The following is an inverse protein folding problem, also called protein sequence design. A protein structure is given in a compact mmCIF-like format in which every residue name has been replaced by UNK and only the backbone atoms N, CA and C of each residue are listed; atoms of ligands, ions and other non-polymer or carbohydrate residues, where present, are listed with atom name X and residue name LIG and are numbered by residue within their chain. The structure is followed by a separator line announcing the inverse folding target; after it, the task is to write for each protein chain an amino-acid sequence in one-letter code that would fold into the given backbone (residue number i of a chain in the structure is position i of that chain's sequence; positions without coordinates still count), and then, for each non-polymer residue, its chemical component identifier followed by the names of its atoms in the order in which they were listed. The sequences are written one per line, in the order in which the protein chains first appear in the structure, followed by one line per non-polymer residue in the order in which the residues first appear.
data_IF_750789893912
#
_entry.id   IF_750789893912
#
_cell.length_a   1.000
_cell.length_b   1.000
_cell.length_c   1.000
_cell.angle_alpha   90.00
_cell.angle_beta   90.00
_cell.angle_gamma   90.00
#
_symmetry.space_group_name_H-M   'P 1'
#
loop_
_entity.id
_entity.type
_entity.pdbx_description
1 polymer ?
#
# COMPACT_ATOMS: atom_id res chain seq x y z
N UNK A 1 -7.74 -10.30 -6.00
CA UNK A 1 -6.29 -10.03 -4.84
C UNK A 1 -5.20 -11.71 -5.93
N UNK A 2 -5.91 -12.56 -6.12
CA UNK A 2 -4.54 -13.62 -6.59
C UNK A 2 -4.07 -12.97 -7.91
N UNK A 3 -4.93 -12.35 -8.68
CA UNK A 3 -3.85 -11.87 -10.36
C UNK A 3 -3.11 -10.60 -9.59
N UNK A 4 -3.20 -10.02 -9.11
CA UNK A 4 -2.17 -8.81 -8.44
C UNK A 4 -1.38 -9.68 -8.02
N UNK A 5 -1.13 -10.84 -7.02
CA UNK A 5 0.06 -11.15 -6.55
C UNK A 5 0.86 -11.68 -7.78
N UNK A 6 0.23 -12.63 -8.08
CA UNK A 6 0.68 -13.26 -9.16
C UNK A 6 1.55 -12.69 -10.20
N UNK A 7 1.24 -11.24 -10.45
CA UNK A 7 1.64 -10.48 -11.78
C UNK A 7 2.76 -9.92 -10.99
N UNK A 8 2.52 -9.63 -9.14
CA UNK A 8 4.43 -9.41 -8.87
C UNK A 8 5.47 -10.57 -8.15
N UNK A 9 4.62 -11.73 -8.38
CA UNK A 9 5.44 -12.99 -7.84
C UNK A 9 7.05 -12.87 -8.62
N UNK A 10 7.03 -12.62 -9.68
CA UNK A 10 8.16 -12.91 -10.75
C UNK A 10 9.28 -12.01 -10.34
N UNK A 11 8.68 -11.33 -9.79
CA UNK A 11 9.51 -9.78 -10.13
C UNK A 11 9.97 -9.47 -8.71
N UNK A 12 9.84 -10.41 -7.31
CA UNK A 12 10.10 -10.76 -5.97
C UNK A 12 11.16 -12.16 -6.05
N UNK A 13 11.83 -11.92 -4.49
CA UNK A 13 12.44 -13.13 -4.24
C UNK A 13 12.19 -13.81 -3.04
N UNK A 14 10.91 -13.54 -2.83
CA UNK A 14 10.20 -14.26 -1.68
C UNK A 14 8.65 -14.43 -1.83
N UNK A 15 8.02 -15.24 -1.04
CA UNK A 15 6.33 -15.58 -1.34
C UNK A 15 5.76 -13.62 -0.91
N UNK A 16 4.82 -13.83 -2.14
CA UNK A 16 3.83 -12.15 -1.50
C UNK A 16 2.36 -12.84 -1.14
N UNK A 17 2.09 -12.18 -0.49
CA UNK A 17 0.81 -13.04 0.07
C UNK A 17 0.26 -11.98 0.12
N UNK A 18 0.12 -10.60 -0.24
CA UNK A 18 -1.03 -9.82 -0.83
C UNK A 18 -0.62 -8.95 -1.55
N UNK A 19 -1.19 -7.97 -2.35
CA UNK A 19 -0.63 -7.27 -2.92
C UNK A 19 -2.04 -6.24 -3.58
N UNK A 20 -1.76 -5.07 -3.63
CA UNK A 20 -3.02 -3.70 -3.96
C UNK A 20 -2.77 -2.93 -4.95
N UNK A 21 -3.10 -2.65 -5.73
CA UNK A 21 -2.70 -1.12 -6.57
C UNK A 21 -3.54 0.06 -5.82
N UNK A 22 -2.54 0.90 -5.32
CA UNK A 22 -3.15 2.38 -4.80
C UNK A 22 -3.07 3.63 -4.79
N UNK A 23 -3.57 4.63 -5.20
CA UNK A 23 -3.47 5.88 -5.24
C UNK A 23 -2.79 6.71 -4.43
N UNK A 24 -2.37 7.66 -4.63
CA UNK A 24 -1.97 8.75 -3.43
C UNK A 24 -3.61 9.48 -2.72
N UNK A 25 -3.54 9.56 -1.33
CA UNK A 25 -4.61 9.98 -0.90
C UNK A 25 -4.80 11.10 -0.68
N UNK A 26 -5.13 11.79 -2.44
CA UNK A 26 -5.09 13.27 -2.90
C UNK A 26 -6.60 13.81 -2.45
N UNK A 27 -7.24 12.80 -2.40
CA UNK A 27 -9.24 13.00 -2.17
C UNK A 27 -9.60 13.03 -0.73
N UNK A 28 -8.51 12.63 0.12
CA UNK A 28 -8.48 12.89 1.89
C UNK A 28 -9.03 14.38 2.25
N UNK A 29 -10.03 14.36 2.85
CA UNK A 29 -10.06 15.66 3.26
C UNK A 29 -9.27 15.86 4.62
N UNK A 30 -8.65 17.38 5.02
CA UNK A 30 -7.59 17.59 5.65
C UNK A 30 -7.30 17.38 7.14
N UNK A 31 -9.44 16.97 7.44
CA UNK A 31 -8.84 16.83 8.29
C UNK A 31 -8.55 15.14 8.81
N UNK A 32 -9.12 14.50 8.13
CA UNK A 32 -8.54 13.02 7.57
C UNK A 32 -7.36 12.51 7.54
N UNK A 33 -6.54 13.57 6.96
CA UNK A 33 -5.00 13.19 6.50
C UNK A 33 -4.38 13.69 8.06
N UNK A 34 -4.76 14.75 9.08
CA UNK A 34 -4.65 15.07 10.31
C UNK A 34 -4.63 14.22 11.17
N UNK A 35 -5.78 13.81 11.53
CA UNK A 35 -6.26 12.71 11.83
C UNK A 35 -5.03 11.28 11.75
N UNK A 36 -4.97 10.79 10.58
CA UNK A 36 -3.91 9.66 10.05
C UNK A 36 -2.51 10.15 10.95
N UNK A 37 -2.24 11.02 9.99
CA UNK A 37 -0.68 11.50 10.06
C UNK A 37 -0.32 12.08 11.41
N UNK A 38 -1.33 12.25 12.47
CA UNK A 38 -0.99 12.65 14.04
C UNK A 38 -0.75 11.71 14.65
N UNK A 39 -1.33 10.51 14.31
CA UNK A 39 -0.61 9.10 15.01
C UNK A 39 0.77 8.43 14.60
N UNK A 40 1.21 9.20 13.80
CA UNK A 40 2.24 8.53 13.04
C UNK A 40 3.67 9.19 13.27
N UNK A 41 3.28 10.68 13.41
CA UNK A 41 4.37 11.54 13.55
C UNK A 41 4.43 12.46 12.54
N UNK A 42 5.81 13.32 12.31
CA UNK A 42 6.34 14.20 11.12
C UNK A 42 5.95 13.80 9.84
N UNK A 43 6.02 14.30 8.56
CA UNK A 43 5.93 14.25 7.36
C UNK A 43 5.40 13.15 6.50
N UNK A 44 5.57 13.63 5.23
CA UNK A 44 4.95 12.91 4.10
C UNK A 44 5.61 12.78 3.34
N UNK A 45 6.08 11.66 2.88
CA UNK A 45 6.96 11.34 1.42
C UNK A 45 6.19 10.74 0.55
N UNK A 46 4.59 11.18 0.43
CA UNK A 46 3.77 10.07 -0.77
C UNK A 46 4.33 10.21 -1.83
N UNK A 47 5.10 11.81 -2.36
CA UNK A 47 5.55 12.18 -3.76
C UNK A 47 6.56 11.61 -4.19
N UNK A 48 6.91 10.43 -3.79
CA UNK A 48 8.50 9.48 -3.78
C UNK A 48 8.09 8.80 -4.16
N UNK A 49 6.84 8.37 -4.04
CA UNK A 49 5.93 6.96 -5.07
C UNK A 49 5.46 7.00 -5.98
N UNK A 50 5.47 6.71 -7.00
CA UNK A 50 4.53 6.58 -8.28
C UNK A 50 3.05 6.60 -7.81
N UNK A 51 2.07 7.26 -8.62
CA UNK A 51 0.96 7.12 -8.72
C UNK A 51 0.21 7.25 -10.16
N UNK A 52 -0.54 5.75 -9.56
CA UNK A 52 -0.88 5.08 -8.89
C UNK A 52 0.64 4.27 -8.60
N UNK A 53 0.44 3.44 -7.37
CA UNK A 53 1.66 2.64 -7.15
C UNK A 53 1.30 1.31 -6.56
N UNK A 54 2.18 0.12 -6.89
CA UNK A 54 1.71 -1.75 -6.85
C UNK A 54 2.21 -1.67 -4.96
N UNK A 55 1.47 -1.73 -4.39
CA UNK A 55 2.30 -2.61 -2.89
C UNK A 55 2.21 -3.67 -2.82
N UNK A 56 3.28 -4.75 -2.48
CA UNK A 56 3.14 -5.90 -2.15
C UNK A 56 3.73 -6.18 -0.90
N UNK A 57 3.22 -6.86 -0.28
CA UNK A 57 3.27 -7.68 1.40
C UNK A 57 4.00 -8.72 0.90
N UNK A 58 5.50 -9.12 1.13
CA UNK A 58 5.93 -10.31 1.09
C UNK A 58 6.02 -10.67 2.48
N UNK A 59 6.79 -12.29 2.62
CA UNK A 59 6.92 -13.07 3.72
C UNK A 59 8.04 -11.53 4.72
N UNK A 60 8.96 -11.07 4.15
CA UNK A 60 10.31 -10.25 4.83
C UNK A 60 9.75 -9.37 4.49
N UNK A 61 9.37 -8.33 3.54
CA UNK A 61 9.88 -7.21 3.62
C UNK A 61 8.17 -6.75 2.03
N UNK A 62 8.07 -5.14 2.09
CA UNK A 62 7.22 -4.70 1.80
C UNK A 62 7.73 -3.80 0.98
N UNK A 63 6.68 -3.92 -0.24
CA UNK A 63 7.78 -3.63 -1.67
C UNK A 63 6.86 -2.59 -2.78
N UNK A 64 7.25 -1.58 -3.08
CA UNK A 64 6.31 -0.77 -4.00
C UNK A 64 6.96 -0.76 -5.51
N UNK A 65 5.83 -1.06 -6.37
CA UNK A 65 6.38 -1.04 -7.46
C UNK A 65 5.56 0.27 -8.68
N UNK A 66 6.37 0.47 -9.19
CA UNK A 66 6.35 1.06 -10.58
C UNK A 66 5.05 0.23 -12.19
N UNK A 67 4.11 0.86 -11.90
CA UNK A 67 3.48 -0.49 -12.89
C UNK A 67 2.37 0.67 -14.00
N UNK A 68 1.75 -0.25 -14.79
CA UNK A 68 1.09 0.35 -15.77
C UNK A 68 -0.42 -0.30 -16.43
N UNK A 69 -1.31 0.17 -15.98
CA UNK A 69 -2.39 -0.97 -16.59
C UNK A 69 -2.42 -0.96 -17.88
N UNK A 70 -2.90 -2.50 -18.08
CA UNK A 70 -2.75 -2.98 -19.59
C UNK A 70 -4.24 -3.88 -19.77
N UNK A 71 -5.48 -3.31 -19.72
CA UNK A 71 -6.69 -3.43 -19.87
C UNK A 71 -6.94 -4.46 -18.66
N UNK A 72 -6.77 -5.52 -18.99
CA UNK A 72 -7.07 -6.88 -17.50
C UNK A 72 -6.17 -7.02 -16.62
N UNK A 73 -4.99 -6.49 -17.22
CA UNK A 73 -3.21 -7.07 -17.06
C UNK A 73 -2.47 -5.69 -16.38
N UNK A 74 -1.45 -5.99 -15.55
CA UNK A 74 -0.90 -5.20 -15.05
C UNK A 74 0.62 -5.30 -15.64
N UNK A 75 1.00 -3.94 -16.32
CA UNK A 75 2.43 -4.61 -16.52
C UNK A 75 3.38 -3.75 -15.50
N UNK A 76 4.59 -4.41 -15.03
CA UNK A 76 5.31 -4.23 -13.69
C UNK A 76 6.15 -3.51 -14.21
N UNK A 77 6.43 -2.23 -14.33
CA UNK A 77 8.10 -1.32 -14.75
C UNK A 77 9.52 -1.51 -13.67
N UNK A 78 9.10 -1.50 -12.62
CA UNK A 78 10.36 -1.18 -11.31
C UNK A 78 10.01 -1.28 -10.04
N UNK A 79 10.47 -1.57 -9.54
CA UNK A 79 10.66 -1.55 -7.74
C UNK A 79 11.23 -0.56 -7.31
N UNK A 80 10.29 0.48 -6.90
CA UNK A 80 10.97 2.08 -6.48
C UNK A 80 11.01 1.77 -4.73
N UNK A 81 10.62 0.65 -4.20
CA UNK A 81 11.15 0.62 -2.78
C UNK A 81 11.13 -0.50 -2.03
N UNK A 82 11.59 -0.41 -0.88
CA UNK A 82 11.68 -1.93 -0.55
C UNK A 82 11.94 -2.40 0.98
N UNK A 83 11.34 -2.39 2.12
CA UNK A 83 11.00 -1.93 3.49
C UNK A 83 10.83 -2.68 3.83
N UNK A 84 11.54 -3.37 5.28
CA UNK A 84 11.85 -4.46 6.07
C UNK A 84 10.57 -4.65 7.05
N UNK A 85 9.89 -5.58 6.72
CA UNK A 85 8.46 -5.85 7.30
C UNK A 85 8.31 -5.34 8.34
N UNK A 86 9.27 -5.46 9.40
CA UNK A 86 9.42 -5.31 10.57
C UNK A 86 8.94 -3.87 11.20
N UNK A 87 9.81 -3.30 10.14
CA UNK A 87 10.38 -1.62 10.69
C UNK A 87 9.22 -0.31 9.61
N UNK A 88 8.24 -1.45 9.10
CA UNK A 88 6.96 -0.54 8.38
C UNK A 88 5.55 -0.47 9.58
N UNK A 89 4.78 0.52 9.88
CA UNK A 89 3.62 0.30 10.30
C UNK A 89 2.32 1.42 9.79
N UNK A 90 1.20 0.86 9.92
CA UNK A 90 0.20 1.44 9.12
C UNK A 90 -0.91 1.66 9.93
N UNK A 91 -1.52 2.72 9.39
CA UNK A 91 -2.87 3.09 10.14
C UNK A 91 -3.90 3.58 9.35
N UNK A 92 -4.92 2.54 9.16
CA UNK A 92 -6.04 2.67 8.28
C UNK A 92 -7.63 3.32 8.53
N UNK A 93 -8.21 3.76 7.73
CA UNK A 93 -9.58 4.13 8.12
C UNK A 93 -10.53 3.83 6.89
N UNK A 94 -11.45 2.94 6.89
CA UNK A 94 -11.68 2.66 6.02
C UNK A 94 -13.52 3.25 5.77
N UNK A 95 -13.98 3.93 4.65
CA UNK A 95 -15.29 3.94 4.58
C UNK A 95 -16.03 3.53 3.46
N UNK A 96 -17.25 3.28 2.83
CA UNK A 96 -18.10 2.37 2.14
C UNK A 96 -17.59 2.45 1.04
N UNK A 97 -17.08 3.87 0.44
CA UNK A 97 -16.49 4.14 -1.27
C UNK A 97 -14.75 3.95 -0.89
N UNK A 98 -14.20 4.07 -0.22
CA UNK A 98 -12.62 4.29 0.17
C UNK A 98 -11.74 3.89 1.15
N UNK A 99 -10.78 3.07 1.25
CA UNK A 99 -10.23 2.98 1.82
C UNK A 99 -8.55 4.12 2.14
N UNK A 100 -8.61 4.28 3.31
CA UNK A 100 -6.75 5.36 3.04
C UNK A 100 -6.14 4.55 4.46
N UNK A 101 -5.27 4.63 3.91
CA UNK A 101 -4.09 4.02 4.91
C UNK A 101 -2.60 4.86 5.01
N UNK A 102 -2.27 5.32 6.22
CA UNK A 102 -0.50 5.47 6.21
C UNK A 102 0.30 5.03 6.29
N UNK A 103 1.14 4.48 5.85
CA UNK A 103 2.37 3.53 5.43
C UNK A 103 3.82 4.53 6.21
N UNK A 104 4.07 3.90 7.27
CA UNK A 104 4.90 4.70 7.75
C UNK A 104 6.43 3.92 7.69
N UNK A 105 7.40 4.23 7.52
CA UNK A 105 8.91 3.45 7.68
C UNK A 105 9.53 3.25 8.99
N UNK A 106 10.42 2.62 8.80
CA UNK A 106 11.36 2.81 10.04
C UNK A 106 12.52 4.27 9.90
N UNK A 107 12.53 4.84 8.62
CA UNK A 107 13.43 5.78 8.33
C UNK A 107 12.25 7.11 8.77
N UNK A 108 11.05 6.57 9.17
CA UNK A 108 10.24 7.94 9.57
C UNK A 108 9.51 8.71 8.82
N UNK A 109 9.84 7.84 7.04
CA UNK A 109 8.91 8.30 6.17
C UNK A 109 7.30 8.03 6.03
N UNK A 110 6.95 8.89 5.47
CA UNK A 110 5.15 8.53 5.80
C UNK A 110 4.26 8.72 4.40
N UNK A 111 4.03 7.67 4.08
CA UNK A 111 2.94 7.65 2.71
C UNK A 111 1.22 7.82 2.56
N UNK A 112 0.66 8.40 2.53
CA UNK A 112 -1.02 8.18 2.96
C UNK A 112 -1.42 8.48 1.04
N UNK A 113 -1.98 6.64 1.31
CA UNK A 113 -2.29 5.95 0.35
C UNK A 113 -3.82 5.88 0.78
N UNK A 114 -4.49 5.53 -0.95
CA UNK A 114 -5.74 5.07 -0.92
C UNK A 114 -6.18 4.18 -2.07
N UNK A 115 -7.28 3.46 -1.13
CA UNK A 115 -7.80 2.25 -2.15
C UNK A 115 -9.00 1.88 -2.01
N UNK A 116 -9.73 2.21 -3.16
CA UNK A 116 -11.18 2.23 -3.34
C UNK A 116 -11.84 0.82 -2.74
N UNK A 117 -12.29 0.85 -1.85
CA UNK A 117 -12.78 -0.27 -0.84
C UNK A 117 -13.57 -1.29 -1.86
N UNK A 118 -14.76 -0.68 -2.76
CA UNK A 118 -15.16 -1.77 -3.74
C UNK A 118 -14.42 -2.36 -5.02
N UNK A 119 -13.24 -1.88 -5.12
CA UNK A 119 -12.98 -2.47 -6.43
C UNK A 119 -12.08 -3.69 -6.08
N UNK A 120 -11.77 -4.44 -4.88
CA UNK A 120 -11.58 -5.39 -4.90
C UNK A 120 -12.21 -6.31 -4.23
N UNK A 121 -13.88 -5.72 -3.81
CA UNK A 121 -14.12 -5.79 -2.17
C UNK A 121 -13.56 -5.72 -1.29
N UNK A 122 -14.86 -5.31 -0.24
CA UNK A 122 -13.96 -5.30 1.31
C UNK A 122 -13.43 -6.04 1.94
N UNK A 123 -13.36 -7.16 1.18
CA UNK A 123 -13.12 -8.53 2.15
C UNK A 123 -11.50 -8.38 2.04
N UNK A 124 -10.96 -8.35 0.27
CA UNK A 124 -10.05 -8.24 -0.51
C UNK A 124 -8.89 -7.53 0.51
N UNK A 125 -9.44 -6.00 0.53
CA UNK A 125 -9.23 -4.57 1.37
C UNK A 125 -8.78 -5.41 2.38
N UNK A 126 -9.33 -5.75 3.37
CA UNK A 126 -9.09 -6.82 4.47
C UNK A 126 -7.82 -7.05 4.90
N UNK A 127 -7.78 -8.07 3.75
CA UNK A 127 -6.85 -9.03 3.46
C UNK A 127 -5.57 -8.53 3.73
N UNK A 128 -5.67 -7.42 2.83
CA UNK A 128 -4.25 -6.50 2.74
C UNK A 128 -3.53 -6.02 3.59
N UNK A 129 -4.38 -4.96 4.42
CA UNK A 129 -4.61 -4.44 5.62
C UNK A 129 -4.08 -5.21 6.37
N UNK A 130 -4.70 -6.20 6.82
CA UNK A 130 -4.04 -7.41 7.68
C UNK A 130 -2.82 -7.89 7.70
N UNK A 131 -2.46 -8.15 6.17
CA UNK A 131 -1.09 -8.43 6.07
C UNK A 131 -0.08 -7.33 6.18
N UNK A 132 -0.39 -6.32 5.75
CA UNK A 132 0.67 -5.21 6.13
C UNK A 132 0.34 -4.71 7.83
N UNK A 133 -0.66 -5.13 8.69
CA UNK A 133 -0.64 -5.15 10.14
C UNK A 133 0.18 -5.56 10.84
N UNK A 134 -0.07 -7.32 9.86
CA UNK A 134 1.13 -8.05 10.40
C UNK A 134 2.36 -7.79 10.82
N UNK A 135 3.08 -7.13 10.20
CA UNK A 135 4.20 -6.55 10.16
C UNK A 135 4.63 -6.06 11.49
N UNK A 136 3.47 -5.20 12.69
CA UNK A 136 3.70 -4.40 13.32
C UNK A 136 4.41 -5.42 14.43
N UNK A 137 4.31 -6.39 14.50
CA UNK A 137 4.40 -7.94 15.58
C UNK A 137 5.77 -8.02 15.74
#
# INVERSE_FOLDING_TARGET
MAKMVDALQPHCDEEIVAAMTCNHAGSMSSFLISKLMGSVGAGTKSSRLPNPVFIAVGSRSIYAFDYAPRGFKFKIKKEVARWPKDEVSVVAEKTNMMTTFVLTTGSGESYPLEVPTMMGGKELVDVFLNALDASQD
#
